data_IF_722511613185
#
_entry.id   IF_722511613185
#
_cell.length_a   1.000
_cell.length_b   1.000
_cell.length_c   1.000
_cell.angle_alpha   90.00
_cell.angle_beta   90.00
_cell.angle_gamma   90.00
#
_symmetry.space_group_name_H-M   'P 1'
#
loop_
_entity.id
_entity.type
_entity.pdbx_description
1 polymer ?
#
# COMPACT_ATOMS: atom_id res chain seq x y z
N UNK A 1 -13.98 -0.10 0.55
CA UNK A 1 -14.59 -1.33 0.33
C UNK A 1 -15.01 -1.92 -0.86
N UNK A 2 -15.48 -1.42 -2.11
CA UNK A 2 -15.33 -1.81 -3.86
C UNK A 2 -13.97 -3.01 -3.60
N UNK A 3 -12.64 -1.96 -3.45
CA UNK A 3 -11.50 -2.58 -3.99
C UNK A 3 -11.21 -4.32 -2.97
N UNK A 4 -11.74 -4.26 -1.76
CA UNK A 4 -11.70 -4.97 -0.91
C UNK A 4 -11.98 -6.55 -1.58
N UNK A 5 -13.55 -6.51 -1.78
CA UNK A 5 -14.18 -7.55 -2.63
C UNK A 5 -13.67 -7.56 -3.89
N UNK A 6 -13.08 -6.99 -5.10
CA UNK A 6 -12.16 -7.31 -5.73
C UNK A 6 -11.28 -8.06 -5.84
N UNK A 7 -10.40 -7.49 -4.75
CA UNK A 7 -9.28 -7.84 -3.79
C UNK A 7 -8.77 -9.70 -3.66
N UNK A 8 -9.63 -9.84 -2.62
CA UNK A 8 -10.16 -10.80 -2.70
C UNK A 8 -10.24 -12.35 -3.43
N UNK A 9 -11.14 -11.91 -4.79
CA UNK A 9 -11.60 -12.85 -5.80
C UNK A 9 -10.11 -12.39 -6.52
N UNK A 10 -9.55 -11.27 -6.76
CA UNK A 10 -8.46 -11.36 -8.05
C UNK A 10 -6.97 -12.53 -7.06
N UNK A 11 -7.03 -12.10 -5.54
CA UNK A 11 -5.55 -12.48 -4.84
C UNK A 11 -5.94 -14.10 -4.59
N UNK A 12 -7.17 -14.89 -4.97
CA UNK A 12 -7.38 -16.13 -4.34
C UNK A 12 -6.83 -16.54 -5.81
N UNK A 13 -7.02 -15.82 -7.13
CA UNK A 13 -7.48 -16.80 -8.48
C UNK A 13 -5.70 -16.73 -9.13
N UNK A 14 -5.03 -15.95 -8.63
CA UNK A 14 -3.87 -15.39 -9.44
C UNK A 14 -2.65 -15.76 -8.76
N UNK A 15 -2.68 -15.71 -6.93
CA UNK A 15 -1.63 -15.64 -6.31
C UNK A 15 -0.89 -14.31 -6.02
N UNK A 16 -0.26 -14.34 -4.91
CA UNK A 16 -0.14 -13.52 -4.09
C UNK A 16 0.84 -12.01 -4.67
N UNK A 17 1.80 -12.39 -5.11
CA UNK A 17 2.49 -11.44 -6.83
C UNK A 17 1.47 -10.76 -7.54
N UNK A 18 1.03 -11.28 -8.52
CA UNK A 18 0.43 -10.44 -9.24
C UNK A 18 -0.89 -10.07 -8.47
N UNK A 19 -1.08 -9.71 -7.68
CA UNK A 19 -1.94 -9.20 -6.69
C UNK A 19 -2.10 -7.69 -5.91
N UNK A 20 -0.26 -8.32 -5.29
CA UNK A 20 0.67 -7.10 -4.70
C UNK A 20 1.23 -6.15 -5.95
N UNK A 21 1.72 -6.49 -6.64
CA UNK A 21 2.82 -5.67 -7.63
C UNK A 21 1.56 -4.62 -7.91
N UNK A 22 0.58 -5.15 -8.88
CA UNK A 22 0.01 -4.03 -9.44
C UNK A 22 -0.95 -2.71 -8.60
N UNK A 23 -1.04 -3.40 -7.55
CA UNK A 23 -1.65 -2.43 -6.31
C UNK A 23 -1.06 -1.30 -5.78
N UNK A 24 0.70 -1.93 -5.35
CA UNK A 24 1.49 -1.07 -4.83
C UNK A 24 2.04 0.15 -6.27
N UNK A 25 2.12 -0.97 -7.63
CA UNK A 25 2.30 0.27 -8.50
C UNK A 25 1.30 1.40 -8.77
N UNK A 26 -0.13 0.99 -8.41
CA UNK A 26 -1.01 2.43 -8.45
C UNK A 26 -1.10 3.49 -7.37
N UNK A 27 -0.35 2.68 -6.34
CA UNK A 27 -0.35 3.77 -5.10
C UNK A 27 0.88 4.69 -5.48
N UNK A 28 2.06 3.96 -5.67
CA UNK A 28 3.26 5.31 -6.45
C UNK A 28 2.65 6.02 -7.75
N UNK A 29 1.44 5.27 -8.45
CA UNK A 29 1.29 6.47 -9.74
C UNK A 29 0.34 7.33 -8.33
N UNK A 30 -0.81 7.27 -8.05
CA UNK A 30 -1.43 8.21 -7.35
C UNK A 30 -0.76 9.18 -6.55
N UNK A 31 0.24 8.74 -5.56
CA UNK A 31 1.22 9.46 -5.15
C UNK A 31 2.04 10.71 -5.69
N UNK A 32 2.55 9.98 -6.68
CA UNK A 32 3.32 10.90 -7.50
C UNK A 32 2.18 11.85 -8.52
N UNK A 33 1.28 11.48 -9.14
CA UNK A 33 0.32 12.56 -9.45
C UNK A 33 -0.44 13.85 -8.61
N UNK A 34 -0.09 13.27 -7.15
CA UNK A 34 -0.57 14.30 -6.60
C UNK A 34 0.43 15.09 -6.13
N UNK A 35 1.99 14.27 -6.08
CA UNK A 35 2.94 15.88 -5.90
C UNK A 35 3.37 16.66 -6.80
N UNK A 36 2.61 16.66 -8.21
CA UNK A 36 2.22 17.77 -8.88
C UNK A 36 0.91 18.21 -9.56
N UNK A 37 -0.09 17.80 -8.29
CA UNK A 37 -1.59 18.30 -8.68
C UNK A 37 -1.72 19.26 -7.88
N UNK A 38 -2.47 20.41 -9.24
CA UNK A 38 -3.01 21.56 -8.86
C UNK A 38 -4.07 21.58 -9.27
N UNK A 39 -5.09 20.74 -9.07
CA UNK A 39 -6.59 20.70 -9.06
C UNK A 39 -7.18 19.67 -8.49
N UNK A 40 -8.06 20.13 -8.38
CA UNK A 40 -9.38 19.57 -7.51
C UNK A 40 -9.83 17.82 -8.32
N UNK A 41 -10.17 17.84 -9.24
CA UNK A 41 -10.06 16.74 -10.10
C UNK A 41 -8.83 15.72 -10.14
N UNK A 42 -7.73 16.51 -10.12
CA UNK A 42 -6.81 15.64 -9.80
C UNK A 42 -6.47 15.11 -8.59
N UNK A 43 -6.36 15.27 -7.73
CA UNK A 43 -6.57 15.21 -5.95
C UNK A 43 -7.62 13.88 -5.88
N UNK A 44 -8.81 13.98 -6.52
CA UNK A 44 -9.83 13.13 -6.63
C UNK A 44 -9.51 12.08 -7.33
N UNK A 45 -8.57 11.83 -8.00
CA UNK A 45 -8.21 11.19 -9.27
C UNK A 45 -7.22 10.28 -8.00
N UNK A 46 -6.30 10.95 -7.55
CA UNK A 46 -5.38 10.40 -6.56
C UNK A 46 -6.11 9.25 -5.59
N UNK A 47 -7.64 10.02 -5.27
CA UNK A 47 -7.52 9.36 -3.91
C UNK A 47 -8.14 8.27 -4.67
N UNK A 48 -9.14 8.11 -5.26
CA UNK A 48 -9.46 6.87 -6.45
C UNK A 48 -8.26 5.78 -6.65
N UNK A 49 -7.07 6.17 -7.23
CA UNK A 49 -5.96 5.33 -7.40
C UNK A 49 -5.29 4.55 -6.48
N UNK A 50 -5.05 5.46 -5.37
CA UNK A 50 -4.85 4.83 -4.06
C UNK A 50 -5.80 4.08 -3.18
N UNK A 51 -6.85 4.14 -3.67
CA UNK A 51 -8.07 3.46 -2.99
C UNK A 51 -8.19 2.34 -3.21
N UNK A 52 -7.84 2.49 -4.38
CA UNK A 52 -7.86 0.91 -5.28
C UNK A 52 -6.72 0.25 -5.31
N UNK A 53 -5.37 0.80 -4.64
CA UNK A 53 -4.30 0.38 -4.42
C UNK A 53 -4.01 -0.29 -3.36
N UNK A 54 -5.02 -0.21 -1.70
CA UNK A 54 -5.37 -0.49 -0.62
C UNK A 54 -5.73 -2.50 -0.59
N UNK A 55 -6.00 -2.72 -1.86
CA UNK A 55 -6.20 -4.12 -1.96
C UNK A 55 -4.71 -4.68 -0.90
N UNK A 56 -3.30 -4.01 -1.11
CA UNK A 56 -2.33 -4.71 -0.46
C UNK A 56 -2.15 -4.92 0.59
N UNK A 57 -3.12 -3.87 1.44
CA UNK A 57 -3.22 -4.43 2.86
C UNK A 57 -3.53 -5.74 2.73
N UNK A 58 -4.53 -6.29 2.32
CA UNK A 58 -5.30 -7.37 2.49
C UNK A 58 -4.79 -8.58 2.16
N UNK A 59 -3.98 -8.40 0.90
CA UNK A 59 -2.68 -9.49 0.45
C UNK A 59 -1.42 -9.42 1.28
N UNK A 60 -1.12 -8.50 1.96
CA UNK A 60 -0.03 -7.88 2.85
C UNK A 60 -0.57 -9.31 4.31
N UNK A 61 -1.66 -8.85 4.73
CA UNK A 61 -2.00 -9.81 5.98
C UNK A 61 -1.88 -10.88 5.35
N UNK A 62 -2.46 -11.84 4.28
CA UNK A 62 -2.59 -12.82 3.68
C UNK A 62 -1.44 -13.53 3.63
N UNK A 63 -0.07 -12.67 3.12
CA UNK A 63 0.80 -13.14 3.26
C UNK A 63 1.60 -13.71 4.22
N UNK A 64 1.41 -12.94 5.68
CA UNK A 64 1.57 -12.58 6.85
C UNK A 64 1.11 -13.80 7.54
N UNK A 65 -0.37 -14.13 6.88
CA UNK A 65 -1.02 -15.44 7.64
C UNK A 65 -0.39 -16.39 6.94
N UNK A 66 0.14 -16.95 6.29
CA UNK A 66 0.93 -18.28 5.39
C UNK A 66 1.84 -18.39 6.00
N UNK A 67 2.90 -17.33 6.42
CA UNK A 67 4.11 -16.97 6.75
C UNK A 67 4.13 -17.34 8.63
N UNK A 68 2.98 -17.22 9.24
CA UNK A 68 3.11 -16.91 10.94
C UNK A 68 3.01 -18.69 11.74
N UNK A 69 2.74 -19.43 10.90
CA UNK A 69 2.00 -20.58 11.57
C UNK A 69 1.48 -20.67 12.32
N UNK A 70 1.92 -21.19 13.98
CA UNK A 70 1.26 -21.05 15.02
C UNK A 70 1.15 -19.40 15.88
N UNK A 71 2.11 -18.19 15.40
CA UNK A 71 2.15 -17.25 15.94
C UNK A 71 1.67 -15.95 15.36
N UNK A 72 0.39 -16.53 14.61
CA UNK A 72 -0.39 -15.48 13.67
C UNK A 72 -0.76 -14.26 14.76
N UNK A 73 -1.54 -14.60 15.93
CA UNK A 73 -2.17 -13.70 16.91
C UNK A 73 -0.93 -12.72 16.98
N UNK A 74 0.31 -12.83 17.15
CA UNK A 74 1.58 -11.64 17.45
C UNK A 74 1.92 -11.06 16.68
N UNK A 75 2.33 -12.03 15.28
CA UNK A 75 2.72 -11.16 14.27
C UNK A 75 1.36 -10.17 13.49
N UNK A 76 0.55 -10.59 13.52
CA UNK A 76 -0.84 -9.92 13.23
C UNK A 76 -1.07 -8.52 14.17
N UNK A 77 -0.79 -8.86 15.44
CA UNK A 77 -0.57 -7.54 16.63
C UNK A 77 0.35 -6.58 16.27
N UNK A 78 1.67 -7.00 15.20
CA UNK A 78 2.99 -6.31 15.70
C UNK A 78 2.89 -5.64 13.84
N UNK A 79 1.90 -5.86 12.94
CA UNK A 79 1.70 -5.60 11.87
C UNK A 79 0.18 -4.08 12.01
N UNK A 80 -0.69 -4.80 12.74
CA UNK A 80 -1.74 -3.85 13.29
C UNK A 80 -1.32 -2.73 13.79
N UNK A 81 -0.49 -2.95 14.93
CA UNK A 81 -0.02 -2.01 15.96
C UNK A 81 0.97 -1.01 15.05
N UNK A 82 1.44 -1.34 13.82
CA UNK A 82 2.89 -0.42 12.87
C UNK A 82 1.92 0.14 12.27
N UNK A 83 0.57 -0.26 11.88
CA UNK A 83 -0.49 0.40 11.14
C UNK A 83 -0.83 1.85 11.59
N UNK A 84 -1.39 1.15 12.68
CA UNK A 84 -1.65 2.14 13.50
C UNK A 84 -1.12 3.60 13.77
N UNK A 85 0.17 3.18 14.88
CA UNK A 85 0.78 3.98 14.89
C UNK A 85 1.55 5.14 13.16
N UNK A 86 1.47 4.45 12.18
CA UNK A 86 1.45 4.62 11.26
C UNK A 86 0.56 6.26 10.81
N UNK A 87 -0.50 5.64 11.47
CA UNK A 87 -2.32 6.73 11.33
C UNK A 87 -1.78 7.44 12.05
N UNK A 88 -0.96 7.58 13.09
CA UNK A 88 -1.07 9.17 14.00
C UNK A 88 0.27 9.69 13.36
N UNK A 89 1.28 9.44 13.20
CA UNK A 89 2.85 10.12 12.90
C UNK A 89 2.10 10.29 11.21
N UNK A 90 1.86 10.08 10.67
CA UNK A 90 2.08 10.46 9.06
C UNK A 90 0.93 11.58 8.83
N UNK A 91 -0.10 12.25 9.23
CA UNK A 91 -0.44 13.51 9.32
C UNK A 91 0.04 14.57 9.81
N UNK A 92 0.47 14.19 10.96
CA UNK A 92 1.62 15.30 11.50
C UNK A 92 2.70 15.26 11.00
N UNK A 93 3.20 14.22 10.64
CA UNK A 93 4.67 14.98 9.39
C UNK A 93 4.15 15.03 8.53
N UNK A 94 3.33 15.24 7.25
CA UNK A 94 2.44 15.78 6.36
C UNK A 94 1.89 17.00 6.22
N UNK A 95 1.51 17.14 7.73
CA UNK A 95 1.39 18.67 7.73
C UNK A 95 2.09 19.28 7.79
N UNK A 96 3.09 18.79 8.58
CA UNK A 96 4.50 20.04 9.09
C UNK A 96 5.14 19.92 7.78
N UNK A 97 5.87 18.83 6.63
CA UNK A 97 6.21 19.25 5.84
C UNK A 97 4.93 20.16 4.49
N UNK A 98 4.07 19.80 4.68
CA UNK A 98 3.18 20.88 3.59
C UNK A 98 3.26 22.14 4.11
N UNK A 99 3.39 22.32 5.55
CA UNK A 99 3.25 24.14 5.92
C UNK A 99 5.27 24.11 6.07
N UNK A 100 5.79 23.76 5.44
CA UNK A 100 7.17 24.14 5.56
C UNK A 100 7.77 24.19 3.84
N UNK A 101 7.11 23.38 3.20
CA UNK A 101 7.58 23.44 1.63
C UNK A 101 6.94 22.76 0.84
N UNK A 102 5.61 23.11 1.32
CA UNK A 102 4.81 22.42 -0.07
C UNK A 102 3.91 21.27 -0.18
N UNK A 103 2.96 20.77 -0.70
CA UNK A 103 2.69 19.35 -1.58
C UNK A 103 3.27 18.53 -1.86
N UNK A 104 4.43 18.82 -2.82
CA UNK A 104 4.97 18.09 -3.26
C UNK A 104 6.00 17.42 -2.01
N UNK A 105 6.97 17.66 -1.37
CA UNK A 105 7.82 17.61 -0.20
C UNK A 105 6.74 16.94 1.04
N UNK A 106 5.26 17.24 1.04
CA UNK A 106 5.26 16.14 2.18
C UNK A 106 4.18 14.84 1.33
N UNK A 107 4.09 14.99 0.50
CA UNK A 107 3.87 13.66 -0.24
C UNK A 107 5.22 13.04 -0.96
N UNK A 108 6.28 13.47 -0.97
CA UNK A 108 7.51 12.59 -1.31
C UNK A 108 7.98 11.31 -0.33
N UNK A 109 7.62 11.49 1.06
CA UNK A 109 7.97 10.52 1.73
C UNK A 109 7.35 9.21 1.35
N UNK A 110 6.03 9.53 1.62
CA UNK A 110 4.78 8.57 1.43
C UNK A 110 5.31 7.47 -0.52
N UNK A 111 5.48 8.23 -1.45
CA UNK A 111 6.64 7.88 -2.84
C UNK A 111 7.56 6.78 -2.52
N UNK A 112 8.24 7.23 -2.10
CA UNK A 112 9.71 6.77 -1.40
C UNK A 112 9.26 5.97 -1.18
N UNK A 113 9.05 5.77 0.28
CA UNK A 113 8.51 4.29 1.01
C UNK A 113 7.91 3.61 0.18
N UNK A 114 6.25 3.98 -0.37
CA UNK A 114 5.65 2.83 -1.10
C UNK A 114 6.57 2.42 -2.37
N UNK A 115 7.40 3.08 -2.96
CA UNK A 115 8.58 2.99 -4.31
C UNK A 115 9.15 1.96 -3.49
N UNK A 116 10.00 2.24 -2.70
CA UNK A 116 10.49 0.68 -1.73
C UNK A 116 10.23 -0.51 -1.83
N UNK A 117 9.12 -0.51 -1.16
CA UNK A 117 8.36 -1.28 -1.03
C UNK A 117 7.71 -2.49 -1.76
N UNK A 118 7.22 -1.86 -3.35
CA UNK A 118 7.29 -1.95 -4.12
C UNK A 118 8.45 -2.37 -4.95
N UNK A 119 10.06 -2.02 -5.11
CA UNK A 119 11.05 -2.67 -5.16
C UNK A 119 11.32 -4.16 -4.40
N UNK A 120 11.53 -3.71 -3.57
CA UNK A 120 11.71 -4.92 -2.73
C UNK A 120 10.56 -5.91 -2.95
N UNK A 121 9.30 -5.79 -2.55
CA UNK A 121 8.28 -6.42 -3.48
C UNK A 121 8.57 -7.54 -4.76
N UNK A 122 9.19 -6.70 -5.55
CA UNK A 122 9.35 -7.22 -7.01
C UNK A 122 10.49 -7.98 -6.85
N UNK A 123 11.33 -7.58 -6.19
CA UNK A 123 12.62 -8.28 -5.67
C UNK A 123 12.50 -9.82 -5.00
N UNK A 124 12.09 -9.75 -3.86
CA UNK A 124 12.11 -10.82 -2.50
C UNK A 124 10.78 -11.50 -2.39
N UNK A 125 9.41 -11.11 -2.92
CA UNK A 125 8.37 -11.88 -2.92
C UNK A 125 8.58 -13.03 -4.00
N UNK A 126 8.29 -14.50 -3.88
CA UNK A 126 8.23 -15.58 -4.73
C UNK A 126 7.02 -15.64 -4.98
N UNK A 127 6.53 -15.93 -6.14
CA UNK A 127 5.68 -16.61 -6.88
C UNK A 127 5.07 -18.02 -5.85
N UNK A 128 4.14 -17.75 -5.55
CA UNK A 128 2.94 -18.56 -4.89
C UNK A 128 1.95 -19.55 -5.44
N UNK A 129 2.37 -19.39 -6.71
CA UNK A 129 1.71 -20.40 -7.79
C UNK A 129 2.38 -22.04 -7.53
N UNK A 130 2.38 -22.51 -6.65
CA UNK A 130 2.81 -23.52 -7.30
C UNK A 130 1.61 -24.72 -7.73
N UNK A 131 1.35 -25.10 -8.40
CA UNK A 131 0.45 -25.73 -9.56
C UNK A 131 -0.65 -26.63 -8.79
N UNK A 132 -1.80 -26.71 -9.76
CA UNK A 132 -2.38 -27.68 -9.56
C UNK A 132 -1.81 -27.97 -11.15
#
# INVERSE_FOLDING_TARGET
FAGAMMAGQVSDRYGRRPALLPGLALQVIGLLALMVSESVWAWWATILLVSIGSVTVNVGTTILADLSGGSLGHRLGVFRLTGDSAFVVAPLLAGWLYAASGQAMATLPSVLLTGFVLLAAFRWLPETHRGR
#
